data_IF_218019754443
#
_entry.id   IF_218019754443
#
_cell.length_a   1.000
_cell.length_b   1.000
_cell.length_c   1.000
_cell.angle_alpha   90.00
_cell.angle_beta   90.00
_cell.angle_gamma   90.00
#
_symmetry.space_group_name_H-M   'P 1'
#
loop_
_entity.id
_entity.type
_entity.pdbx_description
1 polymer ?
#
# COMPACT_ATOMS: atom_id res chain seq x y z
N UNK A 1 -4.89 -6.54 -18.29
CA UNK A 1 -4.83 -5.44 -17.58
C UNK A 1 -3.98 -4.19 -17.83
N UNK A 2 -2.17 -3.85 -17.72
CA UNK A 2 -1.70 -3.10 -18.62
C UNK A 2 -2.13 -2.35 -19.62
N UNK A 3 -2.49 -3.04 -20.70
CA UNK A 3 -2.54 -2.66 -22.46
C UNK A 3 -3.64 -1.98 -22.46
N UNK A 4 -5.52 -2.92 -21.31
CA UNK A 4 -6.27 -2.07 -21.12
C UNK A 4 -6.39 -0.74 -20.56
N UNK A 5 -5.68 -0.74 -19.84
CA UNK A 5 -5.70 0.67 -19.09
C UNK A 5 -4.93 1.86 -19.54
N UNK A 6 -3.73 1.48 -20.71
CA UNK A 6 -3.06 2.65 -21.47
C UNK A 6 -3.66 2.59 -22.65
N UNK A 7 -4.85 1.67 -23.17
CA UNK A 7 -6.09 2.14 -23.68
C UNK A 7 -6.49 3.05 -23.70
N UNK A 8 -7.21 3.56 -22.37
CA UNK A 8 -8.43 4.00 -21.90
C UNK A 8 -7.43 5.28 -21.25
N UNK A 9 -6.59 5.56 -20.85
CA UNK A 9 -6.09 6.35 -20.27
C UNK A 9 -4.61 6.79 -20.65
N UNK A 10 -3.97 6.39 -21.49
CA UNK A 10 -2.96 6.59 -21.92
C UNK A 10 -1.23 6.18 -21.40
N UNK A 11 -0.24 5.50 -21.83
CA UNK A 11 0.88 5.18 -21.26
C UNK A 11 2.00 6.36 -20.57
N UNK A 12 1.53 7.60 -20.45
CA UNK A 12 2.42 8.48 -19.28
C UNK A 12 1.60 8.37 -18.61
N UNK A 13 0.40 7.43 -17.34
CA UNK A 13 -0.12 6.75 -16.77
C UNK A 13 0.04 5.87 -16.35
N UNK A 14 0.75 5.18 -17.14
CA UNK A 14 1.12 3.44 -16.57
C UNK A 14 2.42 3.49 -16.18
N UNK A 15 2.76 2.58 -15.12
CA UNK A 15 4.49 1.88 -14.85
C UNK A 15 3.83 0.25 -14.99
N UNK A 16 4.56 0.05 -15.81
CA UNK A 16 4.37 -1.71 -15.71
C UNK A 16 5.71 -2.40 -15.41
N UNK A 17 6.09 -2.08 -14.02
CA UNK A 17 7.25 -2.75 -13.21
C UNK A 17 6.47 -3.11 -12.07
N UNK A 18 7.65 -4.64 -11.79
CA UNK A 18 7.24 -4.39 -10.08
C UNK A 18 7.79 -3.91 -9.42
N UNK A 19 6.65 -3.62 -8.09
CA UNK A 19 6.49 -2.92 -7.18
C UNK A 19 8.46 -2.77 -6.26
N UNK A 20 8.97 -3.52 -6.12
CA UNK A 20 10.24 -3.82 -5.57
C UNK A 20 11.31 -3.45 -6.02
N UNK A 21 10.92 -3.33 -7.48
CA UNK A 21 12.24 -2.28 -8.40
C UNK A 21 12.18 -1.08 -8.43
N UNK A 22 10.92 -0.13 -7.88
CA UNK A 22 10.70 0.78 -8.46
C UNK A 22 11.68 1.61 -7.09
N UNK A 23 12.43 2.44 -7.54
CA UNK A 23 13.36 3.40 -6.41
C UNK A 23 12.72 4.91 -6.58
N UNK A 24 12.97 5.59 -5.49
CA UNK A 24 12.68 6.08 -4.66
C UNK A 24 12.97 7.43 -5.71
N UNK A 25 13.88 7.66 -6.73
CA UNK A 25 13.83 8.54 -7.41
C UNK A 25 12.70 8.77 -8.22
N UNK A 26 12.55 6.99 -8.60
CA UNK A 26 11.68 7.30 -9.85
C UNK A 26 9.99 7.38 -9.61
N UNK A 27 10.25 7.06 -7.89
CA UNK A 27 8.53 7.80 -7.67
C UNK A 27 8.05 9.11 -7.41
N UNK A 28 9.49 9.69 -7.11
CA UNK A 28 9.10 11.39 -6.68
C UNK A 28 9.13 11.41 -8.40
N UNK A 29 10.15 11.22 -9.20
CA UNK A 29 9.55 12.18 -10.70
C UNK A 29 8.58 11.80 -11.28
N UNK A 30 7.82 10.59 -11.06
CA UNK A 30 6.08 10.48 -11.50
C UNK A 30 5.13 11.20 -10.94
N UNK A 31 5.67 11.69 -9.58
CA UNK A 31 4.55 13.09 -9.33
C UNK A 31 4.67 14.39 -9.51
N UNK A 32 5.96 14.64 -9.99
CA UNK A 32 6.68 15.67 -10.17
C UNK A 32 6.77 16.90 -9.61
N UNK A 33 6.84 18.20 -9.44
CA UNK A 33 6.76 19.11 -8.92
C UNK A 33 5.71 18.81 -7.74
N UNK A 34 4.58 18.22 -7.63
CA UNK A 34 3.68 18.49 -6.34
C UNK A 34 4.50 18.19 -5.49
N UNK A 35 4.22 18.68 -3.76
CA UNK A 35 4.71 18.55 -3.01
C UNK A 35 4.52 17.25 -2.02
N UNK A 36 3.48 16.63 -2.38
CA UNK A 36 2.74 15.86 -1.84
C UNK A 36 1.95 15.01 -2.99
N UNK A 37 1.34 13.63 -2.42
CA UNK A 37 0.59 12.71 -3.07
C UNK A 37 -0.75 12.75 -2.50
N UNK A 38 -1.79 13.29 -2.91
CA UNK A 38 -3.24 13.28 -2.31
C UNK A 38 -3.64 11.87 -1.67
N UNK A 39 -3.34 10.91 -2.78
CA UNK A 39 -4.25 9.68 -2.47
C UNK A 39 -3.95 8.57 -2.85
N UNK A 40 -3.01 7.70 -2.47
CA UNK A 40 -2.37 6.51 -2.52
C UNK A 40 -3.89 4.97 -2.93
N UNK A 41 -3.89 4.49 -3.69
CA UNK A 41 -4.85 3.70 -3.45
C UNK A 41 -4.38 2.07 -3.99
N UNK A 42 -4.15 1.42 -3.28
CA UNK A 42 -3.88 -0.43 -3.32
C UNK A 42 -5.04 -1.33 -3.56
N UNK A 43 -4.66 -2.22 -4.22
CA UNK A 43 -5.93 -3.58 -4.40
C UNK A 43 -4.72 -4.74 -4.39
N UNK A 44 -4.12 -5.11 -2.89
CA UNK A 44 -3.52 -6.05 -3.35
C UNK A 44 -4.53 -7.41 -3.87
N UNK A 45 -3.84 -8.13 -4.52
CA UNK A 45 -4.24 -9.13 -5.67
C UNK A 45 -4.70 -10.44 -4.31
N UNK A 46 -5.85 -10.40 -4.95
CA UNK A 46 -6.60 -11.72 -4.24
C UNK A 46 -5.78 -13.45 -4.39
N UNK A 47 -4.70 -13.71 -4.71
CA UNK A 47 -4.01 -14.43 -4.96
C UNK A 47 -4.23 -15.29 -4.51
N UNK A 48 -4.78 -15.73 -3.24
CA UNK A 48 -4.51 -16.67 -2.35
C UNK A 48 -5.56 -18.17 -2.49
N UNK A 49 -6.18 -17.87 -3.63
CA UNK A 49 -7.51 -18.90 -3.63
C UNK A 49 -7.74 -19.66 -4.33
N UNK A 50 -6.70 -20.92 -4.75
CA UNK A 50 -6.60 -22.24 -4.81
C UNK A 50 -6.99 -22.74 -3.04
N UNK A 51 -7.94 -23.86 -2.98
CA UNK A 51 -8.73 -24.59 -1.68
C UNK A 51 -7.77 -25.15 -1.15
N UNK A 52 -6.21 -25.55 -1.92
CA UNK A 52 -5.28 -26.30 -1.73
C UNK A 52 -4.05 -26.02 -1.03
N UNK A 53 -3.75 -25.13 -1.00
CA UNK A 53 -2.34 -24.34 -0.36
C UNK A 53 -2.39 -24.03 1.18
N UNK A 54 -1.86 -24.53 2.32
CA UNK A 54 -1.58 -23.90 3.70
C UNK A 54 -1.26 -22.14 3.37
N UNK A 55 -1.76 -21.30 3.83
CA UNK A 55 -0.93 -20.18 3.89
C UNK A 55 -0.55 -19.99 5.06
N UNK A 56 0.95 -20.21 5.03
CA UNK A 56 2.11 -20.10 6.05
C UNK A 56 1.75 -18.08 6.15
N UNK A 57 1.77 -17.94 7.46
CA UNK A 57 1.73 -16.74 8.25
C UNK A 57 3.17 -15.70 7.63
N UNK A 58 3.90 -16.60 6.63
CA UNK A 58 5.41 -16.53 6.71
C UNK A 58 5.59 -16.07 4.82
N UNK A 59 4.39 -16.74 4.29
CA UNK A 59 4.39 -16.47 3.03
C UNK A 59 4.88 -14.88 2.47
N UNK A 60 5.75 -15.15 1.36
CA UNK A 60 6.49 -14.26 0.68
C UNK A 60 5.55 -13.39 -0.20
N UNK A 61 4.12 -13.58 -0.04
CA UNK A 61 3.10 -12.87 -0.70
C UNK A 61 2.77 -11.54 0.20
N UNK A 62 3.15 -11.47 1.41
CA UNK A 62 2.69 -10.85 2.50
C UNK A 62 3.58 -9.86 2.28
N UNK A 63 4.55 -9.75 1.57
CA UNK A 63 5.34 -8.79 1.47
C UNK A 63 4.99 -7.58 0.19
N UNK A 64 3.87 -7.25 -0.66
CA UNK A 64 3.55 -6.53 -1.11
C UNK A 64 2.74 -5.73 -0.26
N UNK A 65 2.33 -5.37 1.01
CA UNK A 65 2.29 -4.70 1.80
C UNK A 65 3.18 -4.04 2.82
N UNK A 66 4.23 -4.80 2.94
CA UNK A 66 5.30 -4.23 3.38
C UNK A 66 6.20 -3.17 1.96
N UNK A 67 5.91 -3.48 0.65
CA UNK A 67 6.42 -2.46 -0.25
C UNK A 67 5.19 -0.89 -0.09
N UNK A 68 4.19 -1.41 -0.17
CA UNK A 68 3.09 0.11 0.26
C UNK A 68 3.70 0.86 1.18
N UNK A 69 4.26 -0.14 2.63
CA UNK A 69 4.91 0.71 3.95
C UNK A 69 5.79 1.63 3.19
N UNK A 70 6.89 1.06 2.36
CA UNK A 70 7.72 1.89 1.76
C UNK A 70 7.40 3.20 0.94
N UNK A 71 6.53 3.03 -0.13
CA UNK A 71 5.40 3.92 -0.73
C UNK A 71 5.02 5.22 0.35
N UNK A 72 4.49 4.74 1.14
CA UNK A 72 3.87 5.43 2.44
C UNK A 72 4.99 6.57 3.14
N UNK A 73 5.81 5.86 3.16
CA UNK A 73 7.33 6.53 3.90
C UNK A 73 8.29 7.28 2.33
N UNK A 74 8.10 7.03 1.44
CA UNK A 74 9.14 7.94 0.43
C UNK A 74 7.72 9.38 0.28
N UNK A 75 6.83 8.94 -0.11
CA UNK A 75 5.67 10.07 -0.36
C UNK A 75 5.08 10.87 0.31
N UNK A 76 4.55 10.00 1.55
CA UNK A 76 3.91 10.66 3.11
C UNK A 76 2.50 11.00 1.85
N UNK A 77 1.75 10.31 1.10
CA UNK A 77 0.52 10.48 1.02
C UNK A 77 -0.24 11.50 2.08
N UNK A 78 -1.57 12.18 1.30
CA UNK A 78 -2.57 12.33 2.63
C UNK A 78 -3.47 11.31 2.75
N UNK A 79 -3.85 10.90 1.54
CA UNK A 79 -4.47 9.46 2.17
C UNK A 79 -4.25 8.18 1.43
N UNK A 80 -4.84 7.10 2.32
CA UNK A 80 -3.91 5.29 1.33
C UNK A 80 -5.29 5.10 1.78
N UNK A 81 -5.40 4.34 0.51
CA UNK A 81 -7.14 3.46 0.57
C UNK A 81 -6.09 2.08 0.34
N UNK A 82 -6.67 1.07 0.77
CA UNK A 82 -6.79 -0.51 0.53
C UNK A 82 -8.32 -1.09 0.49
N UNK A 83 -8.85 -1.77 -0.62
CA UNK A 83 -9.47 -2.24 -1.07
C UNK A 83 -9.24 -4.36 -1.07
N UNK A 84 -10.15 -4.82 -0.81
CA UNK A 84 -10.11 -6.22 -0.75
C UNK A 84 -8.83 -7.23 -0.71
N UNK A 85 -8.86 -6.69 0.86
CA UNK A 85 -7.58 -7.27 1.99
C UNK A 85 -8.69 -8.64 2.54
N UNK A 86 -7.53 -9.33 2.78
CA UNK A 86 -7.77 -10.80 3.13
C UNK A 86 -7.57 -11.43 4.20
N UNK A 87 -5.87 -11.15 4.53
CA UNK A 87 -5.30 -11.62 5.52
C UNK A 87 -5.06 -10.53 7.02
N UNK A 88 -6.17 -11.00 7.68
CA UNK A 88 -6.13 -9.90 8.80
C UNK A 88 -5.10 -9.56 9.38
N UNK A 89 -4.38 -10.12 10.27
CA UNK A 89 -3.11 -10.11 11.17
C UNK A 89 -1.80 -8.99 10.34
N UNK A 90 -1.69 -9.66 8.94
CA UNK A 90 -1.13 -8.08 8.60
C UNK A 90 -1.19 -7.05 8.10
N UNK A 91 -2.93 -7.05 7.93
CA UNK A 91 -3.29 -5.99 7.48
C UNK A 91 -3.26 -5.02 9.08
N UNK A 92 -3.71 -5.74 10.06
CA UNK A 92 -3.41 -5.31 11.60
C UNK A 92 -2.31 -4.70 11.54
N UNK A 93 -1.56 -5.45 11.59
CA UNK A 93 0.15 -5.14 11.86
C UNK A 93 0.47 -3.85 10.91
N UNK A 94 -0.33 -3.80 9.73
CA UNK A 94 0.58 -2.51 8.89
C UNK A 94 -0.94 -1.34 8.99
N UNK A 95 -1.85 -1.15 9.76
CA UNK A 95 -2.95 -0.36 10.49
C UNK A 95 -1.64 0.20 11.82
N UNK A 96 -1.39 -0.28 12.37
CA UNK A 96 -0.55 -0.12 13.60
C UNK A 96 0.88 0.72 12.51
N UNK A 97 0.94 0.36 11.65
CA UNK A 97 2.66 1.18 10.99
C UNK A 97 2.22 2.55 10.56
N UNK A 98 0.97 2.45 10.04
CA UNK A 98 0.45 3.50 9.12
C UNK A 98 -0.15 4.50 10.46
N UNK A 99 -0.58 4.24 11.64
CA UNK A 99 -1.52 4.64 12.57
C UNK A 99 0.10 5.56 13.39
N UNK A 100 1.31 4.95 13.50
CA UNK A 100 2.07 5.57 14.04
C UNK A 100 2.82 6.11 15.41
N UNK A 101 1.40 5.73 16.45
CA UNK A 101 1.15 5.96 17.69
C UNK A 101 1.74 5.55 18.30
N UNK A 102 2.50 6.02 19.68
CA UNK A 102 2.07 4.64 20.75
C UNK A 102 0.79 5.01 21.86
N UNK A 103 1.10 4.15 22.88
CA UNK A 103 0.08 3.64 24.04
C UNK A 103 -0.27 5.14 24.59
N UNK A 104 -0.17 6.46 24.44
CA UNK A 104 -0.66 7.68 25.09
C UNK A 104 -0.95 8.79 23.58
N UNK A 105 -1.11 8.16 22.71
CA UNK A 105 -1.08 8.87 21.80
C UNK A 105 -0.64 9.74 20.85
N UNK A 106 1.21 9.89 21.34
CA UNK A 106 2.22 10.38 20.42
C UNK A 106 2.70 9.57 19.61
N UNK A 107 3.44 10.15 18.72
CA UNK A 107 4.05 9.70 16.93
C UNK A 107 4.96 9.04 17.59
N UNK A 108 5.68 7.78 17.52
CA UNK A 108 6.29 6.87 17.61
C UNK A 108 7.55 7.20 17.02
N UNK A 109 7.48 7.35 15.46
CA UNK A 109 8.36 7.69 14.78
C UNK A 109 8.21 9.15 13.70
N UNK A 110 8.87 10.14 14.71
CA UNK A 110 9.04 11.26 14.43
C UNK A 110 8.66 12.19 12.98
N UNK A 111 9.82 11.24 11.77
CA UNK A 111 10.26 11.26 10.66
C UNK A 111 9.11 10.67 9.46
N UNK A 112 8.55 9.53 9.99
CA UNK A 112 7.15 8.92 9.16
C UNK A 112 5.76 9.60 9.71
N UNK A 113 5.00 9.48 8.27
CA UNK A 113 3.76 10.17 8.28
C UNK A 113 2.82 9.23 9.40
N UNK A 114 1.51 9.95 10.22
CA UNK A 114 0.88 9.24 11.42
C UNK A 114 -0.87 9.42 10.91
N UNK A 115 -1.22 8.21 10.47
CA UNK A 115 -2.30 8.18 10.19
C UNK A 115 -3.48 7.82 11.01
N UNK A 116 -5.11 8.04 10.51
CA UNK A 116 -5.92 7.85 11.09
C UNK A 116 -6.48 6.81 10.39
N UNK A 117 -6.44 5.70 11.20
CA UNK A 117 -7.06 4.03 10.69
C UNK A 117 -8.53 3.79 10.70
N UNK A 118 -9.39 3.70 9.93
CA UNK A 118 -10.55 3.25 9.86
C UNK A 118 -10.88 1.85 8.88
N UNK A 119 -11.34 0.77 9.72
CA UNK A 119 -11.30 -0.16 9.02
C UNK A 119 -12.54 -0.83 8.84
N UNK A 120 -13.73 -1.26 7.86
CA UNK A 120 -14.50 -1.83 7.27
C UNK A 120 -14.63 -2.97 7.21
N UNK A 121 -14.69 -4.44 7.69
CA UNK A 121 -14.97 -5.25 7.28
C UNK A 121 -16.44 -5.54 6.45
N UNK A 122 -16.57 -6.38 5.41
CA UNK A 122 -18.20 -6.68 4.67
C UNK A 122 -18.59 -7.12 6.00
N UNK A 123 -19.95 -7.78 6.13
CA UNK A 123 -21.09 -8.25 7.25
C UNK A 123 -20.96 -9.22 6.59
N UNK A 124 -21.04 -10.29 7.42
CA UNK A 124 -21.09 -12.18 6.80
C UNK A 124 -21.66 -12.54 5.90
#
# INVERSE_FOLDING_TARGET
MAKSYALNHGNKHLLVEGLRNIKEEKLRSLIGSKESLDLLVRTPPCQSFSKKRSCSNFDIRNNLILEVSRIVDILHPTFVLFENIINYIIFHMFLKYLANIDRFGYKKEINRPSYHTLFKSAPP
#
